data_IF_754543321609
#
_entry.id   IF_754543321609
#
_cell.length_a   1.000
_cell.length_b   1.000
_cell.length_c   1.000
_cell.angle_alpha   90.00
_cell.angle_beta   90.00
_cell.angle_gamma   90.00
#
_symmetry.space_group_name_H-M   'P 1'
#
loop_
_entity.id
_entity.type
_entity.pdbx_description
1 polymer ?
#
# COMPACT_ATOMS: atom_id res chain seq x y z
N UNK A 1 18.12 -13.16 -21.51
CA UNK A 1 18.10 -12.27 -22.73
C UNK A 1 16.57 -12.64 -23.59
N UNK A 2 15.49 -11.90 -22.79
CA UNK A 2 14.06 -12.35 -23.92
C UNK A 2 12.73 -11.18 -23.52
N UNK A 3 13.29 -9.88 -23.48
CA UNK A 3 12.42 -8.89 -23.58
C UNK A 3 12.84 -7.99 -24.62
N UNK A 4 13.04 -8.46 -26.15
CA UNK A 4 12.80 -7.30 -26.90
C UNK A 4 11.77 -8.54 -27.83
N UNK A 5 10.82 -8.31 -28.58
CA UNK A 5 9.89 -8.05 -29.21
C UNK A 5 8.38 -8.04 -28.96
N UNK A 6 7.51 -7.06 -29.08
CA UNK A 6 6.21 -7.17 -29.83
C UNK A 6 6.21 -5.28 -30.29
N UNK A 7 7.36 -5.25 -31.38
CA UNK A 7 6.31 -4.10 -32.06
C UNK A 7 6.12 -4.53 -33.78
N UNK A 8 5.42 -4.41 -34.48
CA UNK A 8 5.17 -4.67 -35.68
C UNK A 8 4.40 -6.32 -36.14
N UNK A 9 3.36 -6.36 -36.35
CA UNK A 9 2.46 -7.07 -37.79
C UNK A 9 1.12 -6.81 -36.98
N UNK A 10 -0.11 -6.38 -37.45
CA UNK A 10 -0.31 -5.95 -38.95
C UNK A 10 -1.37 -4.95 -39.11
N UNK A 11 -1.21 -4.36 -40.10
CA UNK A 11 -1.99 -3.52 -40.27
C UNK A 11 -3.78 -4.03 -40.74
N UNK A 12 -4.95 -3.74 -39.49
CA UNK A 12 -6.22 -4.00 -39.47
C UNK A 12 -7.18 -2.79 -39.14
N UNK A 13 -7.15 -2.12 -39.98
CA UNK A 13 -7.64 -0.59 -40.08
C UNK A 13 -9.30 -0.90 -39.21
N UNK A 14 -9.54 -1.45 -38.10
CA UNK A 14 -10.83 -1.63 -37.04
C UNK A 14 -10.73 -0.43 -36.58
N UNK A 15 -11.19 0.73 -36.63
CA UNK A 15 -11.56 1.97 -35.88
C UNK A 15 -11.79 1.60 -34.15
N UNK A 16 -10.47 1.67 -33.65
CA UNK A 16 -11.46 1.74 -32.32
C UNK A 16 -10.92 3.48 -31.59
N UNK A 17 -12.25 3.91 -31.63
CA UNK A 17 -11.99 5.40 -31.82
C UNK A 17 -11.54 5.77 -30.03
N UNK A 18 -9.84 6.83 -30.45
CA UNK A 18 -9.02 7.12 -29.23
C UNK A 18 -10.05 8.09 -28.42
N UNK A 19 -10.84 8.02 -28.14
CA UNK A 19 -11.42 9.54 -27.22
C UNK A 19 -11.02 9.63 -25.89
N UNK A 20 -10.04 10.48 -26.09
CA UNK A 20 -9.26 10.85 -24.81
C UNK A 20 -10.33 12.52 -24.39
N UNK A 21 -11.04 12.38 -23.36
CA UNK A 21 -11.71 13.22 -22.85
C UNK A 21 -11.30 14.31 -21.77
N UNK A 22 -10.43 15.55 -21.21
CA UNK A 22 -10.08 16.20 -19.69
C UNK A 22 -11.83 16.47 -20.00
N UNK A 23 -11.93 16.23 -18.19
CA UNK A 23 -13.09 16.82 -17.69
C UNK A 23 -12.54 17.80 -16.17
N UNK A 24 -11.90 18.83 -16.02
CA UNK A 24 -11.57 19.47 -15.12
C UNK A 24 -10.15 18.61 -14.76
N UNK A 25 -10.15 18.27 -13.57
CA UNK A 25 -9.06 17.58 -13.09
C UNK A 25 -8.85 16.16 -13.24
N UNK A 26 -9.49 15.61 -14.69
CA UNK A 26 -9.19 14.00 -15.05
C UNK A 26 -9.14 13.81 -16.47
N UNK A 27 -8.37 13.18 -16.88
CA UNK A 27 -8.01 12.76 -18.11
C UNK A 27 -8.17 11.75 -18.50
N UNK A 28 -9.59 10.76 -19.18
CA UNK A 28 -10.42 9.99 -19.11
C UNK A 28 -9.34 9.40 -20.57
N UNK A 29 -8.94 7.89 -20.25
CA UNK A 29 -8.49 7.51 -21.33
C UNK A 29 -9.59 6.46 -22.12
N UNK A 30 -10.71 5.67 -22.23
CA UNK A 30 -11.62 4.91 -22.20
C UNK A 30 -12.25 4.88 -20.90
N UNK A 31 -12.41 3.58 -19.79
CA UNK A 31 -12.55 3.37 -18.63
C UNK A 31 -11.79 4.09 -17.75
N UNK A 32 -10.65 4.44 -17.80
CA UNK A 32 -9.61 4.54 -16.95
C UNK A 32 -9.17 6.01 -16.87
N UNK A 33 -8.81 6.56 -15.15
CA UNK A 33 -9.42 8.20 -14.67
C UNK A 33 -7.96 8.03 -14.58
N UNK A 34 -7.18 9.03 -14.94
CA UNK A 34 -5.72 9.77 -14.43
C UNK A 34 -6.26 11.07 -13.94
N UNK A 35 -6.04 11.19 -13.18
CA UNK A 35 -6.36 12.42 -12.30
C UNK A 35 -5.02 13.29 -12.23
N UNK A 36 -5.30 14.40 -13.02
CA UNK A 36 -4.10 15.55 -13.06
C UNK A 36 -3.98 16.52 -12.15
N UNK A 37 -2.93 16.45 -11.74
CA UNK A 37 -2.55 17.27 -10.34
C UNK A 37 -2.97 16.52 -9.09
N UNK A 38 -2.86 17.32 -7.93
CA UNK A 38 -2.30 16.54 -6.81
C UNK A 38 -3.93 16.98 -5.50
N UNK A 39 -4.80 17.46 -6.09
CA UNK A 39 -6.32 18.10 -5.24
C UNK A 39 -7.08 16.88 -4.88
N UNK A 40 -7.34 17.44 -3.58
CA UNK A 40 -8.24 16.22 -2.67
C UNK A 40 -9.83 16.67 -2.40
N UNK A 41 -9.69 17.76 -2.53
CA UNK A 41 -11.26 17.97 -2.09
C UNK A 41 -12.20 17.93 -3.20
N UNK A 42 -12.36 17.21 -3.96
CA UNK A 42 -12.96 16.43 -4.78
C UNK A 42 -12.84 15.14 -5.42
N UNK A 43 -11.70 14.07 -4.40
CA UNK A 43 -11.36 13.03 -4.66
C UNK A 43 -12.26 11.75 -4.01
N UNK A 44 -12.62 11.31 -4.51
CA UNK A 44 -13.15 9.71 -3.79
C UNK A 44 -12.48 8.91 -2.86
N UNK A 45 -11.05 9.55 -2.19
CA UNK A 45 -10.33 9.02 -1.16
C UNK A 45 -11.28 9.68 0.01
N UNK A 46 -11.79 8.32 0.38
CA UNK A 46 -12.12 7.76 1.92
C UNK A 46 -11.56 7.86 2.99
N UNK A 47 -12.01 7.74 4.20
CA UNK A 47 -11.01 7.32 5.02
C UNK A 47 -12.47 6.97 6.69
N UNK A 48 -12.21 5.58 6.98
CA UNK A 48 -12.49 5.18 7.74
C UNK A 48 -11.70 4.59 9.33
N UNK A 49 -12.57 5.16 10.29
CA UNK A 49 -12.11 4.94 11.87
C UNK A 49 -12.45 3.91 12.09
N UNK A 50 -11.68 3.04 12.79
CA UNK A 50 -12.35 2.15 13.70
C UNK A 50 -12.08 1.79 15.03
N UNK A 51 -12.25 1.41 16.55
CA UNK A 51 -11.94 1.32 17.46
C UNK A 51 -12.20 0.01 17.79
N UNK A 52 -11.67 -0.33 19.10
CA UNK A 52 -12.15 -1.56 19.81
C UNK A 52 -13.38 -1.77 20.21
N UNK A 53 -13.99 -2.82 19.24
CA UNK A 53 -15.39 -2.96 19.67
C UNK A 53 -16.55 -2.43 18.47
N UNK A 54 -15.89 -2.05 17.64
CA UNK A 54 -17.08 -1.47 16.06
C UNK A 54 -16.83 -2.38 15.48
N UNK A 55 -18.31 -2.85 14.79
CA UNK A 55 -18.26 -3.16 13.58
C UNK A 55 -18.21 -2.80 12.38
N UNK A 56 -18.63 -1.44 12.21
CA UNK A 56 -18.87 -0.38 11.21
C UNK A 56 -17.61 0.79 11.80
N UNK A 57 -17.05 1.17 10.30
CA UNK A 57 -16.01 2.29 10.72
C UNK A 57 -16.75 3.41 10.53
N UNK A 58 -16.31 4.26 11.60
CA UNK A 58 -16.65 5.61 11.35
C UNK A 58 -16.21 6.71 10.27
N UNK A 59 -16.59 7.28 9.21
CA UNK A 59 -15.80 7.79 8.30
C UNK A 59 -15.19 9.48 8.08
N UNK A 60 -14.15 9.25 8.73
CA UNK A 60 -13.22 10.56 8.80
C UNK A 60 -13.83 11.72 7.80
N UNK A 61 -14.14 12.64 7.82
CA UNK A 61 -13.65 13.72 6.31
C UNK A 61 -12.87 14.84 6.65
N UNK A 62 -12.41 14.97 6.24
CA UNK A 62 -10.89 15.80 6.53
C UNK A 62 -10.81 16.78 4.97
N UNK A 63 -9.86 18.01 5.04
CA UNK A 63 -9.64 18.75 3.86
C UNK A 63 -7.91 19.44 4.70
N UNK A 64 -7.48 20.56 3.82
CA UNK A 64 -6.74 21.46 4.40
C UNK A 64 -6.74 21.90 5.58
N UNK A 65 -8.04 21.93 6.29
CA UNK A 65 -8.11 23.08 7.24
C UNK A 65 -8.95 22.55 8.05
N UNK A 66 -9.87 21.75 7.69
CA UNK A 66 -11.11 21.12 8.86
C UNK A 66 -10.70 19.59 9.27
N UNK A 67 -11.31 18.95 9.80
CA UNK A 67 -11.16 17.34 10.22
C UNK A 67 -12.93 17.58 10.93
N UNK A 68 -13.45 16.18 10.45
CA UNK A 68 -14.07 15.49 11.78
C UNK A 68 -14.08 14.51 13.13
N UNK A 69 -12.31 14.67 13.00
CA UNK A 69 -12.10 13.90 14.27
C UNK A 69 -12.29 14.20 15.69
N UNK A 70 -12.61 15.26 15.91
CA UNK A 70 -13.12 15.01 17.02
C UNK A 70 -14.58 15.04 17.04
N UNK A 71 -15.12 14.83 16.34
CA UNK A 71 -16.54 14.28 16.17
C UNK A 71 -16.78 12.83 16.34
N UNK A 72 -15.68 12.12 16.03
CA UNK A 72 -15.81 10.86 15.78
C UNK A 72 -15.21 10.11 16.79
N UNK A 73 -15.01 8.46 17.74
CA UNK A 73 -14.17 7.86 18.13
C UNK A 73 -12.91 8.07 18.43
N UNK A 74 -12.10 9.35 17.52
CA UNK A 74 -10.57 9.13 17.59
C UNK A 74 -10.42 9.52 18.89
N UNK A 75 -9.38 8.40 19.60
CA UNK A 75 -8.90 8.75 20.72
C UNK A 75 -7.15 9.40 20.68
N UNK A 76 -7.18 11.01 20.94
CA UNK A 76 -6.18 11.40 20.92
C UNK A 76 -4.51 10.94 21.40
N UNK A 77 -5.17 10.39 22.46
CA UNK A 77 -4.03 9.51 23.24
C UNK A 77 -3.51 7.89 22.93
N UNK A 78 -4.23 7.46 22.36
CA UNK A 78 -3.31 6.57 21.27
C UNK A 78 -2.77 6.60 20.15
N UNK A 79 -1.90 5.64 20.01
CA UNK A 79 -1.56 5.35 18.91
C UNK A 79 -2.57 5.04 17.63
N UNK A 80 -2.33 5.58 16.15
CA UNK A 80 -2.89 5.17 15.15
C UNK A 80 -2.11 4.94 14.07
N UNK A 81 -2.76 3.50 13.93
CA UNK A 81 -2.23 2.40 12.76
C UNK A 81 -3.32 3.14 11.46
N UNK A 82 -2.50 3.04 10.11
CA UNK A 82 -3.38 3.31 8.77
C UNK A 82 -3.11 2.62 7.98
N UNK A 83 -4.02 1.75 7.22
CA UNK A 83 -3.71 0.84 6.35
C UNK A 83 -4.36 0.86 5.04
N UNK A 84 -3.57 0.73 3.95
CA UNK A 84 -4.08 1.27 2.83
C UNK A 84 -3.78 -0.01 1.89
N UNK A 85 -5.13 -0.19 0.82
CA UNK A 85 -5.53 -1.06 0.22
C UNK A 85 -4.10 -0.43 -1.16
N UNK A 86 -4.08 -1.81 -2.17
CA UNK A 86 -3.50 -1.85 -3.57
C UNK A 86 -4.24 -1.88 -4.45
N UNK A 87 -3.86 -2.03 -5.82
CA UNK A 87 -4.05 -2.11 -7.09
C UNK A 87 -5.65 -3.25 -7.05
N UNK A 88 -6.70 -2.50 -7.46
CA UNK A 88 -7.62 -3.98 -8.04
C UNK A 88 -8.41 -4.03 -6.36
N UNK A 89 -8.53 -3.59 -5.63
CA UNK A 89 -9.55 -3.28 -4.55
C UNK A 89 -9.42 -2.08 -3.32
N UNK A 90 -10.20 -2.33 -2.65
CA UNK A 90 -10.97 -1.64 -1.74
C UNK A 90 -10.17 -1.75 -0.30
N UNK A 91 -10.66 -1.23 0.65
CA UNK A 91 -10.53 -0.86 2.43
C UNK A 91 -11.12 -2.59 2.95
N UNK A 92 -11.99 -3.13 2.09
CA UNK A 92 -12.32 -4.67 2.47
C UNK A 92 -11.20 -5.37 2.22
N UNK A 93 -10.45 -4.85 2.11
CA UNK A 93 -9.22 -6.25 1.45
C UNK A 93 -8.64 -7.22 2.63
N UNK A 94 -8.89 -8.80 2.45
CA UNK A 94 -8.95 -9.52 3.89
C UNK A 94 -8.12 -9.02 4.12
N UNK A 95 -6.48 -9.45 4.24
CA UNK A 95 -5.10 -9.29 4.67
C UNK A 95 -5.60 -7.75 5.46
N UNK A 96 -5.57 -6.57 4.94
CA UNK A 96 -6.21 -5.50 5.86
C UNK A 96 -6.97 -5.56 6.95
N UNK A 97 -7.93 -6.59 6.98
CA UNK A 97 -9.12 -6.66 7.67
C UNK A 97 -8.70 -7.54 8.49
N UNK A 98 -7.81 -8.93 8.57
CA UNK A 98 -7.31 -9.71 9.17
C UNK A 98 -6.08 -8.54 10.21
N UNK A 99 -5.29 -7.81 9.64
CA UNK A 99 -4.02 -7.31 10.29
C UNK A 99 -4.52 -6.26 11.20
N UNK A 100 -6.12 -5.88 10.97
CA UNK A 100 -6.86 -4.56 12.04
C UNK A 100 -7.73 -5.33 12.98
N UNK A 101 -8.02 -7.09 12.86
CA UNK A 101 -8.41 -7.61 13.38
C UNK A 101 -7.00 -7.99 14.52
N UNK A 102 -6.14 -8.43 14.38
CA UNK A 102 -5.06 -9.31 15.55
C UNK A 102 -4.42 -7.30 15.98
N UNK A 103 -4.69 -6.44 15.46
CA UNK A 103 -4.13 -4.82 15.98
C UNK A 103 -4.97 -4.84 17.48
N UNK A 104 -6.38 -5.36 17.60
CA UNK A 104 -7.58 -5.04 18.50
C UNK A 104 -7.13 -5.88 19.50
N UNK A 105 -6.53 -7.25 19.30
CA UNK A 105 -6.66 -7.80 19.96
C UNK A 105 -4.92 -7.60 20.92
N UNK A 106 -4.05 -6.98 20.27
CA UNK A 106 -2.87 -7.08 21.19
C UNK A 106 -2.90 -5.38 21.75
N UNK A 107 -3.95 -4.56 21.57
CA UNK A 107 -3.96 -3.39 22.59
C UNK A 107 -5.59 -2.62 22.03
N UNK A 108 -5.66 -1.49 22.91
CA UNK A 108 -6.38 -0.41 22.69
C UNK A 108 -5.63 0.35 21.75
N UNK A 109 -6.02 0.67 20.16
CA UNK A 109 -5.50 1.95 18.93
C UNK A 109 -6.44 2.11 17.92
N UNK A 110 -6.85 3.44 17.34
CA UNK A 110 -7.20 4.10 15.89
C UNK A 110 -6.68 2.94 15.06
N UNK A 111 -7.46 2.53 14.16
CA UNK A 111 -6.90 1.59 13.16
C UNK A 111 -8.15 2.38 11.82
N UNK A 112 -7.37 2.96 11.02
CA UNK A 112 -8.01 4.04 9.87
C UNK A 112 -7.92 3.23 8.65
N UNK A 113 -8.92 2.99 7.97
CA UNK A 113 -8.85 2.06 6.65
C UNK A 113 -8.87 2.93 5.47
N UNK A 114 -8.26 3.38 4.34
CA UNK A 114 -8.45 4.05 3.69
C UNK A 114 -8.68 3.15 2.38
N UNK A 115 -9.89 4.38 1.62
CA UNK A 115 -10.58 3.75 0.49
C UNK A 115 -10.22 4.28 -0.79
N UNK A 116 -9.37 4.04 -1.73
CA UNK A 116 -9.32 4.53 -2.81
C UNK A 116 -9.74 4.01 -4.36
N UNK A 117 -10.42 2.69 -3.97
CA UNK A 117 -10.77 1.83 -5.35
C UNK A 117 -11.07 2.28 -6.23
N UNK A 118 -11.81 3.30 -6.14
CA UNK A 118 -12.25 4.31 -7.44
C UNK A 118 -10.89 5.13 -8.51
N UNK A 119 -9.63 4.90 -7.76
CA UNK A 119 -8.55 5.44 -8.40
C UNK A 119 -7.89 3.94 -8.93
N UNK A 120 -8.03 2.75 -8.11
CA UNK A 120 -7.15 1.49 -8.23
C UNK A 120 -7.81 0.47 -8.75
N UNK A 121 -9.34 0.70 -9.86
CA UNK A 121 -10.04 -0.30 -10.47
C UNK A 121 -9.04 -1.23 -11.25
N UNK A 122 -9.36 -2.25 -11.37
CA UNK A 122 -8.49 -3.23 -12.92
C UNK A 122 -9.45 -2.79 -13.80
N UNK A 123 -9.09 -2.76 -14.67
CA UNK A 123 -7.83 -3.11 -15.51
C UNK A 123 -6.78 -2.15 -15.52
N UNK A 124 -7.51 -1.17 -15.10
CA UNK A 124 -6.63 0.45 -15.30
C UNK A 124 -4.96 0.45 -14.92
N UNK A 125 -4.49 -0.50 -14.61
CA UNK A 125 -3.02 -0.25 -13.64
C UNK A 125 -2.39 1.09 -13.76
N UNK A 126 -1.95 1.47 -15.27
CA UNK A 126 -1.19 2.83 -15.22
C UNK A 126 -1.42 3.67 -14.55
N UNK A 127 -3.20 4.48 -14.99
CA UNK A 127 -3.48 4.93 -14.41
C UNK A 127 -3.58 4.80 -12.46
N UNK A 128 -4.01 3.57 -12.16
CA UNK A 128 -3.73 3.30 -10.76
C UNK A 128 -2.57 3.84 -10.08
N UNK A 129 -1.12 3.49 -10.76
CA UNK A 129 -0.31 3.76 -10.78
C UNK A 129 0.39 5.44 -10.62
N UNK A 130 -0.60 6.41 -11.84
CA UNK A 130 -0.19 7.73 -11.79
C UNK A 130 -1.08 8.55 -10.44
N UNK A 131 -2.17 7.69 -9.89
CA UNK A 131 -2.74 7.99 -9.32
C UNK A 131 -2.41 8.01 -7.40
N UNK A 132 -1.43 7.49 -7.78
CA UNK A 132 -0.83 7.26 -5.90
C UNK A 132 -0.20 8.50 -5.42
N UNK A 133 0.35 9.70 -6.17
CA UNK A 133 0.46 10.50 -5.66
C UNK A 133 -0.55 11.64 -5.30
N UNK A 134 -1.55 11.63 -6.08
CA UNK A 134 -3.08 12.01 -5.56
C UNK A 134 -3.71 11.70 -4.32
N UNK A 135 -3.32 10.29 -4.24
CA UNK A 135 -4.06 9.71 -3.00
C UNK A 135 -3.16 9.80 -2.06
N UNK A 136 -2.00 10.10 -1.90
CA UNK A 136 -1.04 10.44 -1.17
C UNK A 136 -0.71 11.66 -0.57
N UNK A 137 -1.24 12.66 -1.34
CA UNK A 137 -1.86 14.22 -1.13
C UNK A 137 -2.86 14.21 -0.08
N UNK A 138 -3.66 13.14 -0.77
CA UNK A 138 -4.93 13.32 0.28
C UNK A 138 -4.77 12.57 1.83
N UNK A 139 -4.15 11.63 1.90
CA UNK A 139 -3.33 11.00 3.24
C UNK A 139 -2.65 11.93 3.71
N UNK A 140 -2.34 12.50 3.19
CA UNK A 140 -1.33 13.57 4.30
C UNK A 140 -2.00 14.92 4.75
N UNK A 141 -3.09 14.71 4.14
CA UNK A 141 -4.06 16.05 4.93
C UNK A 141 -4.71 15.25 6.29
N UNK A 142 -5.24 13.51 6.25
CA UNK A 142 -5.33 13.40 7.04
C UNK A 142 -4.40 13.16 8.71
N UNK A 143 -3.30 12.76 7.99
CA UNK A 143 -1.68 12.87 8.13
C UNK A 143 -1.94 13.84 9.70
N UNK A 144 -1.43 15.22 8.70
CA UNK A 144 -1.95 16.18 9.34
C UNK A 144 -2.66 17.13 10.29
N UNK A 145 -4.15 16.32 10.28
CA UNK A 145 -5.11 16.75 10.61
C UNK A 145 -5.54 16.24 12.07
N UNK A 146 -4.43 14.95 11.96
CA UNK A 146 -4.21 13.93 12.95
C UNK A 146 -3.49 14.78 14.41
N UNK A 147 -2.28 15.27 13.59
CA UNK A 147 -1.05 15.66 14.31
C UNK A 147 -1.31 17.36 14.95
N UNK A 148 -2.47 17.95 14.22
CA UNK A 148 -3.69 18.99 15.13
C UNK A 148 -3.59 18.61 16.43
N UNK A 149 -4.47 17.91 16.68
CA UNK A 149 -5.13 17.34 17.83
C UNK A 149 -4.26 16.18 18.68
N UNK A 150 -3.48 15.43 18.50
CA UNK A 150 -2.75 14.70 18.83
C UNK A 150 -1.19 14.55 18.94
N UNK A 151 -0.60 14.12 19.52
CA UNK A 151 0.88 14.20 20.22
C UNK A 151 1.33 12.66 19.70
N UNK A 152 0.56 11.52 19.05
CA UNK A 152 0.77 10.15 18.90
C UNK A 152 1.46 9.80 17.76
N UNK A 153 2.19 8.61 17.71
CA UNK A 153 2.69 8.52 16.58
C UNK A 153 1.82 7.80 15.60
N UNK A 154 1.79 8.10 14.07
CA UNK A 154 1.04 7.89 13.07
C UNK A 154 1.99 6.60 12.55
N UNK A 155 1.11 5.58 12.34
CA UNK A 155 2.15 4.16 11.97
C UNK A 155 1.40 3.84 10.19
N UNK A 156 2.07 4.22 9.41
CA UNK A 156 1.17 3.90 7.87
C UNK A 156 1.54 2.29 7.43
N UNK A 157 1.02 1.59 6.62
CA UNK A 157 0.84 0.00 6.66
C UNK A 157 0.28 0.38 4.86
N UNK A 158 0.82 -0.05 4.23
CA UNK A 158 0.84 0.17 2.55
C UNK A 158 0.74 -1.34 2.03
N UNK A 159 -0.25 -1.96 0.88
CA UNK A 159 -0.32 -2.91 0.42
C UNK A 159 0.15 -2.67 -1.13
N UNK A 160 0.99 -3.63 -1.63
CA UNK A 160 1.36 -3.13 -3.47
C UNK A 160 1.10 -1.85 -3.36
N UNK A 161 0.41 -1.19 -4.63
CA UNK A 161 0.40 0.09 -5.08
C UNK A 161 0.18 1.10 -3.72
N UNK A 162 -0.33 0.60 -2.60
CA UNK A 162 -0.55 1.29 -1.30
C UNK A 162 0.94 1.71 -0.41
N UNK A 163 1.65 0.41 -0.53
CA UNK A 163 3.09 1.19 -0.10
C UNK A 163 3.53 2.32 -0.65
N UNK A 164 3.67 2.65 -1.88
CA UNK A 164 3.86 3.63 -2.64
C UNK A 164 3.00 4.83 -1.83
N UNK A 165 1.64 4.94 -1.57
CA UNK A 165 0.85 5.69 -1.18
C UNK A 165 1.22 5.94 0.12
N UNK A 166 1.77 5.35 0.81
CA UNK A 166 2.21 5.61 2.40
C UNK A 166 3.44 6.35 2.07
N UNK A 167 4.52 6.08 1.00
CA UNK A 167 5.74 7.25 1.44
C UNK A 167 5.35 8.68 0.58
N UNK A 168 4.27 9.16 -0.78
CA UNK A 168 4.24 9.91 -1.02
C UNK A 168 2.93 10.73 0.45
N UNK A 169 2.56 10.38 0.98
CA UNK A 169 1.77 11.25 1.83
C UNK A 169 2.67 11.01 3.01
N UNK A 170 3.83 10.36 3.43
CA UNK A 170 4.73 11.11 4.93
C UNK A 170 5.49 11.90 4.09
N UNK A 171 5.71 12.20 2.84
CA UNK A 171 6.75 12.96 2.08
C UNK A 171 6.08 14.62 1.76
N UNK A 172 4.40 14.29 1.56
CA UNK A 172 3.41 15.42 1.24
C UNK A 172 3.74 16.01 2.65
N UNK A 173 3.01 15.14 3.65
CA UNK A 173 2.71 15.41 5.08
C UNK A 173 3.69 16.74 5.80
N UNK A 174 3.05 17.50 6.74
CA UNK A 174 4.02 18.99 7.14
C UNK A 174 5.57 18.15 8.06
N UNK A 175 5.51 16.97 8.24
CA UNK A 175 6.76 15.99 8.77
C UNK A 175 6.43 14.47 8.39
N UNK A 176 7.68 13.96 8.31
CA UNK A 176 8.00 12.55 8.09
C UNK A 176 7.01 11.84 9.17
N UNK A 177 6.04 10.56 8.92
CA UNK A 177 5.80 9.63 10.02
C UNK A 177 7.16 9.08 10.29
N UNK A 178 6.97 8.54 11.80
CA UNK A 178 7.63 7.81 12.17
C UNK A 178 8.13 6.05 11.89
N UNK A 179 6.57 5.95 11.15
CA UNK A 179 7.20 4.10 10.43
C UNK A 179 6.33 3.82 9.75
N UNK A 180 6.63 3.50 8.44
CA UNK A 180 5.90 2.97 7.41
C UNK A 180 6.57 1.41 7.14
N UNK A 181 5.56 0.34 7.02
CA UNK A 181 5.40 -1.00 6.68
C UNK A 181 5.37 -1.18 5.13
N UNK A 182 5.90 -1.01 4.32
CA UNK A 182 5.60 -1.80 2.79
C UNK A 182 5.12 -3.48 3.02
N UNK A 183 4.14 -3.69 2.68
CA UNK A 183 3.79 -5.04 2.65
C UNK A 183 3.49 -5.50 0.84
N UNK A 184 4.66 -6.01 0.38
CA UNK A 184 4.72 -6.37 -1.13
C UNK A 184 4.87 -5.17 -1.90
N UNK A 185 5.34 -4.38 -2.03
CA UNK A 185 5.52 -3.24 -2.85
C UNK A 185 5.33 -3.41 -4.43
N UNK A 186 4.57 -2.87 -4.89
CA UNK A 186 4.68 -3.25 -6.26
C UNK A 186 5.48 -2.46 -7.01
N UNK A 187 6.16 -3.43 -7.69
CA UNK A 187 7.24 -2.95 -8.49
C UNK A 187 7.22 -2.63 -10.14
N UNK A 188 5.85 -2.98 -11.23
CA UNK A 188 5.43 -2.16 -12.09
C UNK A 188 5.09 -0.70 -11.88
N UNK A 189 5.95 0.05 -12.75
CA UNK A 189 5.63 1.43 -12.77
C UNK A 189 6.49 1.71 -11.67
N UNK A 190 7.10 1.46 -10.79
CA UNK A 190 7.68 2.23 -9.68
C UNK A 190 8.99 1.27 -9.96
N UNK A 191 10.13 0.62 -11.00
CA UNK A 191 10.87 0.30 -11.05
C UNK A 191 11.90 1.68 -11.53
N UNK A 192 12.30 2.24 -10.56
CA UNK A 192 12.60 3.75 -10.86
C UNK A 192 14.14 3.95 -10.21
N UNK A 193 14.85 4.92 -11.23
CA UNK A 193 16.15 5.40 -10.25
C UNK A 193 15.96 6.53 -9.11
N UNK A 194 14.97 7.07 -9.09
CA UNK A 194 14.70 8.26 -8.54
C UNK A 194 13.99 7.52 -7.24
N UNK A 195 14.49 8.26 -5.93
CA UNK A 195 13.67 7.58 -4.59
C UNK A 195 12.53 8.41 -4.17
N UNK A 196 12.60 9.64 -4.83
CA UNK A 196 11.39 10.12 -4.29
C UNK A 196 9.68 9.70 -5.63
N UNK A 197 10.18 8.46 -6.45
CA UNK A 197 8.82 7.90 -7.08
C UNK A 197 8.37 6.92 -6.74
N UNK A 198 9.41 6.45 -5.50
CA UNK A 198 9.29 4.87 -4.69
C UNK A 198 8.87 5.08 -3.44
N UNK A 199 8.83 3.57 -2.83
CA UNK A 199 8.96 3.89 -1.45
C UNK A 199 10.40 3.48 -1.10
N UNK A 200 10.85 4.20 0.07
CA UNK A 200 12.65 4.24 0.12
C UNK A 200 11.97 4.39 1.48
N UNK A 201 13.68 3.80 2.00
CA UNK A 201 14.13 3.91 3.58
C UNK A 201 13.99 5.50 4.01
N UNK A 202 14.24 6.19 3.38
CA UNK A 202 14.06 7.58 3.49
C UNK A 202 12.99 8.41 4.13
N UNK A 203 11.91 7.69 3.60
CA UNK A 203 10.22 8.29 3.46
C UNK A 203 9.91 8.01 5.07
N UNK A 204 10.62 7.58 6.22
CA UNK A 204 9.71 7.69 7.19
C UNK A 204 11.12 7.51 8.33
N UNK A 205 11.13 8.29 9.99
CA UNK A 205 12.50 7.40 10.95
C UNK A 205 12.42 6.24 10.56
N UNK A 206 11.63 5.44 10.74
CA UNK A 206 11.92 3.94 10.49
C UNK A 206 10.80 3.45 8.90
N UNK A 207 11.35 2.72 8.41
CA UNK A 207 10.70 2.12 7.17
C UNK A 207 11.33 0.53 7.28
N UNK A 208 10.26 -0.54 7.17
CA UNK A 208 10.24 -2.21 7.09
C UNK A 208 9.34 -2.22 5.93
N UNK A 209 9.21 -3.47 5.26
CA UNK A 209 9.37 -4.05 4.01
C UNK A 209 9.36 -5.58 4.21
N UNK A 210 8.05 -6.30 3.61
CA UNK A 210 8.00 -7.53 3.63
C UNK A 210 7.66 -8.22 2.00
N UNK A 211 8.76 -8.98 1.49
CA UNK A 211 8.42 -9.29 0.29
C UNK A 211 7.91 -10.74 0.45
N UNK A 212 6.82 -11.32 -0.38
CA UNK A 212 6.22 -12.42 -0.65
C UNK A 212 6.47 -12.80 -2.24
N UNK A 213 6.02 -11.91 -2.89
CA UNK A 213 6.02 -12.17 -4.38
C UNK A 213 7.20 -11.20 -5.41
N UNK A 214 8.18 -10.99 -4.49
CA UNK A 214 9.47 -10.57 -5.77
C UNK A 214 9.11 -11.16 -7.09
N UNK A 215 9.79 -10.26 -8.10
CA UNK A 215 10.19 -10.76 -9.71
C UNK A 215 8.79 -10.86 -10.21
N UNK A 216 7.34 -10.99 -10.22
CA UNK A 216 5.90 -11.43 -10.21
C UNK A 216 5.38 -10.00 -10.36
N UNK A 217 4.84 -8.98 -9.13
CA UNK A 217 4.46 -7.90 -9.07
C UNK A 217 5.19 -7.30 -8.02
N UNK A 218 5.35 -7.96 -6.95
CA UNK A 218 6.64 -6.89 -5.68
C UNK A 218 7.73 -6.78 -6.50
N UNK A 219 8.25 -5.85 -6.32
CA UNK A 219 9.68 -5.43 -5.86
C UNK A 219 11.02 -6.60 -5.55
N UNK A 220 12.09 -6.88 -5.90
CA UNK A 220 12.94 -8.20 -5.46
C UNK A 220 14.13 -6.55 -4.76
N UNK A 221 13.90 -5.28 -4.98
CA UNK A 221 14.89 -4.52 -4.68
C UNK A 221 14.43 -3.73 -3.44
N UNK A 222 15.35 -4.25 -2.52
CA UNK A 222 15.36 -3.47 -0.70
C UNK A 222 15.21 -2.02 -1.33
N UNK A 223 13.76 -2.00 -0.21
CA UNK A 223 13.15 -0.86 -0.01
C UNK A 223 13.02 0.47 1.30
N UNK A 224 12.94 -0.52 2.59
CA UNK A 224 13.13 -0.31 3.99
C UNK A 224 14.67 -0.17 4.69
N UNK A 225 14.60 0.35 5.71
CA UNK A 225 15.67 0.26 6.80
C UNK A 225 15.69 -1.14 6.81
N UNK A 226 15.07 -2.05 6.47
CA UNK A 226 14.93 -3.77 6.86
C UNK A 226 14.22 -4.18 6.04
N UNK A 227 14.29 -5.29 5.40
CA UNK A 227 13.61 -5.81 4.32
C UNK A 227 13.82 -7.43 4.91
N UNK A 228 12.18 -7.96 4.90
CA UNK A 228 12.14 -9.48 5.12
C UNK A 228 11.76 -10.13 3.86
N UNK A 229 12.26 -11.06 3.29
CA UNK A 229 11.87 -12.01 2.48
C UNK A 229 11.39 -12.93 2.54
N UNK A 230 10.24 -13.59 2.98
CA UNK A 230 9.42 -14.36 3.68
C UNK A 230 9.03 -15.48 2.51
N UNK A 231 10.04 -16.84 3.28
CA UNK A 231 10.24 -18.30 2.25
C UNK A 231 10.84 -17.68 0.87
N UNK A 232 11.91 -17.12 0.72
CA UNK A 232 12.86 -16.62 -0.08
C UNK A 232 11.97 -15.20 -0.62
N UNK A 233 10.84 -14.67 -0.70
CA UNK A 233 10.40 -13.52 -1.22
C UNK A 233 10.09 -13.70 -2.55
N UNK A 234 9.75 -14.75 -2.74
CA UNK A 234 9.39 -14.92 -4.74
C UNK A 234 7.87 -15.59 -4.84
N UNK A 235 7.68 -17.15 -3.94
CA UNK A 235 6.74 -17.76 -3.74
C UNK A 235 6.40 -18.20 -2.14
N UNK A 236 5.43 -18.27 -1.88
CA UNK A 236 4.82 -18.59 -0.84
C UNK A 236 4.45 -19.74 -0.75
N UNK A 237 4.32 -20.99 0.70
CA UNK A 237 3.64 -22.54 0.64
C UNK A 237 2.38 -21.86 0.38
N UNK A 238 1.36 -22.64 -0.51
CA UNK A 238 0.03 -23.15 -1.03
C UNK A 238 -0.18 -21.94 -1.64
N UNK A 239 0.35 -21.80 -2.43
CA UNK A 239 0.43 -20.52 -3.44
C UNK A 239 0.44 -21.06 -4.62
N UNK A 240 0.66 -22.64 -4.76
CA UNK A 240 1.36 -23.36 -5.96
C UNK A 240 0.58 -24.29 -6.10
N UNK A 241 -1.17 -24.59 -6.00
CA UNK A 241 -1.93 -25.83 -6.39
C UNK A 241 -1.62 -26.51 -7.90
N UNK A 242 -1.39 -27.22 -7.57
CA UNK A 242 -0.81 -28.36 -8.96
C UNK A 242 -2.94 -28.37 -10.00
N UNK A 243 -2.07 -27.54 -11.29
CA UNK A 243 -3.33 -27.98 -12.19
C UNK A 243 -3.76 -27.13 -12.95
N UNK A 244 -3.11 -25.84 -12.85
CA UNK A 244 -3.68 -24.58 -13.82
C UNK A 244 -3.30 -24.86 -15.26
N UNK A 245 -3.57 -24.85 -16.30
CA UNK A 245 -3.37 -24.56 -17.44
C UNK A 245 -3.43 -23.10 -17.66
N UNK A 246 -2.17 -22.45 -18.71
CA UNK A 246 -1.60 -21.46 -19.16
C UNK A 246 -3.06 -20.28 -19.46
N UNK A 247 -4.31 -20.62 -19.25
CA UNK A 247 -5.65 -19.33 -19.29
C UNK A 247 -5.41 -19.14 -17.41
N UNK A 248 -4.59 -19.47 -16.42
CA UNK A 248 -4.96 -19.28 -15.40
C UNK A 248 -3.74 -17.56 -14.93
N UNK A 249 -3.25 -17.20 -15.60
CA UNK A 249 -2.33 -15.98 -15.86
C UNK A 249 -3.38 -14.89 -15.54
N UNK A 250 -4.69 -14.76 -15.64
CA UNK A 250 -5.94 -13.71 -15.13
C UNK A 250 -5.84 -14.32 -13.42
N UNK A 251 -6.32 -15.36 -13.33
CA UNK A 251 -5.77 -15.91 -11.50
C UNK A 251 -5.20 -15.60 -10.78
N UNK A 252 -3.84 -14.91 -11.02
CA UNK A 252 -2.53 -14.26 -10.03
C UNK A 252 -2.63 -12.78 -9.43
N UNK A 253 -3.81 -12.50 -10.23
CA UNK A 253 -4.22 -11.32 -9.34
C UNK A 253 -4.75 -11.73 -8.38
N UNK A 254 -5.73 -12.81 -8.29
CA UNK A 254 -6.84 -13.80 -7.33
C UNK A 254 -5.43 -14.16 -6.22
N UNK A 255 -4.75 -14.57 -6.83
CA UNK A 255 -3.60 -15.29 -5.64
C UNK A 255 -2.40 -14.66 -5.08
N UNK A 256 -2.47 -13.03 -5.47
CA UNK A 256 -1.69 -11.74 -4.75
C UNK A 256 -2.08 -11.87 -3.56
N UNK A 257 -3.49 -11.56 -3.48
CA UNK A 257 -4.03 -11.69 -2.10
C UNK A 257 -3.95 -12.79 -0.94
N UNK A 258 -3.85 -13.71 -1.42
CA UNK A 258 -3.17 -15.20 -0.66
C UNK A 258 -1.97 -15.23 -0.42
N UNK A 259 -0.77 -14.77 -1.40
CA UNK A 259 0.73 -14.62 -1.03
C UNK A 259 0.95 -13.75 0.19
N UNK A 260 0.13 -12.80 0.76
CA UNK A 260 0.33 -12.24 2.51
C UNK A 260 -0.02 -13.77 3.54
N UNK A 261 0.12 -14.72 3.83
CA UNK A 261 -0.63 -15.75 4.31
C UNK A 261 -1.13 -15.46 5.29
N UNK A 262 -0.65 -14.90 6.28
CA UNK A 262 -1.31 -15.04 7.79
C UNK A 262 -0.64 -13.24 8.48
N UNK A 263 -2.16 -13.10 8.39
CA UNK A 263 -2.04 -11.25 9.14
C UNK A 263 -1.45 -11.47 10.90
N UNK A 264 -1.77 -12.25 11.38
CA UNK A 264 -0.92 -12.61 12.71
C UNK A 264 0.33 -12.78 12.45
N UNK A 265 1.11 -13.69 11.64
CA UNK A 265 2.55 -13.67 11.38
C UNK A 265 3.00 -12.01 10.73
N UNK A 266 2.25 -10.64 10.25
CA UNK A 266 2.40 -9.51 9.66
C UNK A 266 3.00 -9.30 10.96
N UNK A 267 1.61 -9.08 12.03
CA UNK A 267 2.04 -8.62 13.34
C UNK A 267 3.11 -9.10 14.32
N UNK A 268 2.73 -10.13 13.95
CA UNK A 268 4.10 -10.82 14.92
C UNK A 268 5.54 -10.33 14.37
N UNK A 269 6.04 -10.04 13.23
CA UNK A 269 6.73 -9.23 12.43
C UNK A 269 6.90 -7.65 13.15
N UNK A 270 5.73 -7.41 13.16
CA UNK A 270 6.08 -6.06 13.42
C UNK A 270 6.37 -5.77 15.59
N UNK A 271 5.78 -6.79 15.90
CA UNK A 271 5.84 -6.77 17.52
C UNK A 271 7.71 -6.84 17.61
N UNK A 272 8.18 -8.11 16.80
CA UNK A 272 9.55 -8.53 17.02
C UNK A 272 10.65 -7.15 16.77
N UNK A 273 10.18 -6.42 15.05
CA UNK A 273 10.68 -5.22 14.94
C UNK A 273 10.09 -3.46 16.35
N UNK A 274 8.73 -3.65 16.42
CA UNK A 274 8.85 -2.82 18.08
C UNK A 274 9.73 -2.93 19.20
N UNK A 275 10.50 -4.05 19.24
CA UNK A 275 10.49 -4.61 20.84
C UNK A 275 11.90 -4.86 20.68
N UNK A 276 12.54 -4.03 19.41
CA UNK A 276 14.51 -4.16 19.94
C UNK A 276 15.24 -4.36 21.05
N UNK A 277 15.14 -5.00 21.97
CA UNK A 277 15.53 -5.50 23.00
C UNK A 277 15.70 -7.01 23.57
N UNK A 278 15.64 -7.91 22.75
CA UNK A 278 15.08 -9.25 22.89
C UNK A 278 16.19 -9.69 21.80
N UNK A 279 17.32 -10.46 21.81
CA UNK A 279 18.15 -11.36 20.96
C UNK A 279 16.78 -12.84 20.60
N UNK A 280 17.24 -11.84 19.06
CA UNK A 280 16.47 -13.31 18.04
C UNK A 280 16.61 -14.97 19.10
N UNK A 281 15.29 -15.55 18.88
CA UNK A 281 15.50 -17.13 19.51
C UNK A 281 15.62 -17.29 17.60
N UNK A 282 16.39 -18.55 17.59
CA UNK A 282 16.56 -18.71 16.34
C UNK A 282 15.29 -19.24 15.64
N UNK A 283 14.58 -19.08 15.60
CA UNK A 283 13.68 -19.79 14.69
C UNK A 283 13.49 -19.92 12.97
N UNK A 284 14.63 -20.64 12.70
CA UNK A 284 14.96 -21.07 11.33
C UNK A 284 14.62 -20.23 10.21
N UNK A 285 14.51 -18.99 10.25
CA UNK A 285 14.72 -18.05 9.63
C UNK A 285 16.33 -18.13 8.87
N UNK A 286 16.06 -18.05 7.26
CA UNK A 286 17.50 -18.74 6.66
C UNK A 286 18.15 -17.09 6.63
N UNK A 287 19.27 -16.86 7.24
CA UNK A 287 20.24 -15.92 7.44
C UNK A 287 19.51 -14.64 6.44
N UNK A 288 19.76 -13.55 7.49
CA UNK A 288 19.55 -11.97 6.61
C UNK A 288 21.40 -11.78 5.93
N UNK A 289 21.17 -12.06 4.87
CA UNK A 289 22.54 -11.94 4.35
C UNK A 289 22.63 -10.60 3.90
N UNK A 290 23.42 -10.02 4.64
CA UNK A 290 24.25 -8.83 4.39
C UNK A 290 25.25 -9.08 3.18
N UNK A 291 24.72 -8.58 1.94
CA UNK A 291 25.74 -8.34 0.89
C UNK A 291 26.09 -6.98 1.03
N UNK A 292 27.70 -7.39 1.54
CA UNK A 292 28.82 -6.14 1.73
C UNK A 292 29.13 -6.33 0.28
N UNK A 293 29.08 -5.06 0.03
CA UNK A 293 30.45 -4.65 -1.09
C UNK A 293 31.84 -4.97 -1.66
N UNK A 294 31.95 -5.33 -2.84
CA UNK A 294 32.78 -5.74 -3.38
C UNK A 294 33.38 -4.65 -4.38
#
# INVERSE_FOLDING_TARGET
>A
MLFIALLCASSDSSAIGNSSNVKGTTLNIGICNFRLGRNCGQSNVTFYLYTNNQVEGEQIVVNKSSSNLLQTAFNVSLETKILIHGYNSDMFLGVLNGIKTEYFKSGKLNVILIDWSDYAKGPCYPAAVWNCRMVGNCLSQLIDAIRRISTSNVHLLGFSLGSHVAAFASNYASKKVKRITGLDPALPGFATAANENKLDSSDADFVDVIHTNAFMQGTPLQSGHIDFFVNGGIIQPGCMQEGSNAFHQALREFNFKLQMSSPVAIIELQFIMENRSTVFPDFGVGRAHRFGSI
#
